data_IF_982791912433
#
_entry.id   IF_982791912433
#
_cell.length_a   1.000
_cell.length_b   1.000
_cell.length_c   1.000
_cell.angle_alpha   90.00
_cell.angle_beta   90.00
_cell.angle_gamma   90.00
#
_symmetry.space_group_name_H-M   'P 1'
#
loop_
_entity.id
_entity.type
_entity.pdbx_description
1 polymer ?
#
# COMPACT_ATOMS: atom_id res chain seq x y z
N UNK A 1 -9.16 14.56 -25.04
CA UNK A 1 -9.52 14.86 -23.06
C UNK A 1 -8.16 15.25 -22.45
N UNK A 2 -8.28 16.16 -21.40
CA UNK A 2 -7.26 16.30 -20.69
C UNK A 2 -7.37 15.88 -19.37
N UNK A 3 -6.79 15.20 -18.64
CA UNK A 3 -7.12 14.84 -17.54
C UNK A 3 -6.00 16.25 -16.73
N UNK A 4 -7.04 16.46 -15.34
CA UNK A 4 -6.69 17.42 -14.74
C UNK A 4 -5.85 16.46 -13.71
N UNK A 5 -4.80 17.55 -13.07
CA UNK A 5 -4.18 16.97 -11.93
C UNK A 5 -5.21 17.47 -10.84
N UNK A 6 -5.26 16.45 -10.03
CA UNK A 6 -6.50 16.37 -8.86
C UNK A 6 -5.79 17.16 -7.44
N UNK A 7 -6.21 17.86 -6.78
CA UNK A 7 -5.97 19.07 -5.72
C UNK A 7 -5.81 17.49 -4.54
N UNK A 8 -5.01 18.47 -3.77
CA UNK A 8 -4.74 17.56 -2.23
C UNK A 8 -5.68 16.83 -1.80
N UNK A 9 -6.86 18.24 -1.76
CA UNK A 9 -8.18 17.40 -1.21
C UNK A 9 -8.73 16.53 -1.76
N UNK A 10 -8.66 17.08 -3.23
CA UNK A 10 -9.87 16.12 -3.98
C UNK A 10 -8.80 14.47 -3.97
N UNK A 11 -7.86 14.36 -3.96
CA UNK A 11 -6.77 13.29 -3.75
C UNK A 11 -6.91 12.43 -2.02
N UNK A 12 -7.38 13.36 -1.00
CA UNK A 12 -7.15 12.69 0.18
C UNK A 12 -9.03 12.12 0.14
N UNK A 13 -9.70 12.75 -0.25
CA UNK A 13 -11.67 12.64 -0.53
C UNK A 13 -11.12 10.74 -0.97
N UNK A 14 -10.77 10.76 -2.36
CA UNK A 14 -10.63 9.61 -3.33
C UNK A 14 -10.27 8.73 -2.19
N UNK A 15 -9.18 8.78 -1.61
CA UNK A 15 -8.62 7.89 -1.03
C UNK A 15 -9.74 6.88 0.24
N UNK A 16 -9.79 8.12 0.86
CA UNK A 16 -10.82 7.59 2.08
C UNK A 16 -12.17 7.08 1.40
N UNK A 17 -12.63 7.49 0.19
CA UNK A 17 -13.74 6.17 -0.38
C UNK A 17 -12.79 5.34 -0.38
N UNK A 18 -11.89 5.16 -1.35
CA UNK A 18 -11.18 3.91 -2.02
C UNK A 18 -11.18 2.84 -0.55
N UNK A 19 -10.42 3.72 0.84
CA UNK A 19 -10.79 2.80 2.01
C UNK A 19 -11.58 2.04 2.71
N UNK A 20 -12.61 3.13 2.29
CA UNK A 20 -14.11 2.73 3.44
C UNK A 20 -14.83 1.34 2.46
N UNK A 21 -14.19 1.02 0.69
CA UNK A 21 -15.05 0.34 -0.08
C UNK A 21 -13.96 -1.24 -0.01
N UNK A 22 -12.67 -0.28 0.09
CA UNK A 22 -11.81 -1.86 0.07
C UNK A 22 -12.04 -2.60 1.09
N UNK A 23 -12.20 -4.07 0.46
CA UNK A 23 -12.36 -5.63 1.59
C UNK A 23 -10.89 -5.60 2.00
N UNK A 24 -10.31 -5.72 3.47
CA UNK A 24 -9.62 -5.75 4.00
C UNK A 24 -10.05 -7.46 5.26
N UNK A 25 -8.90 -8.02 4.96
CA UNK A 25 -8.54 -8.80 5.64
C UNK A 25 -7.70 -9.06 7.18
N UNK A 26 -8.05 -8.82 8.13
CA UNK A 26 -6.58 -8.56 9.40
C UNK A 26 -6.68 -10.34 10.08
N UNK A 27 -5.61 -9.96 10.42
CA UNK A 27 -4.52 -11.43 11.19
C UNK A 27 -4.13 -10.82 12.49
N UNK A 28 -3.95 -11.29 13.27
CA UNK A 28 -3.46 -11.32 14.41
C UNK A 28 -2.47 -12.85 14.71
N UNK A 29 -0.99 -12.58 15.15
CA UNK A 29 -0.15 -13.71 15.69
C UNK A 29 -0.28 -13.37 17.09
N UNK A 30 -1.00 -14.60 17.95
CA UNK A 30 -1.40 -14.84 19.25
C UNK A 30 0.20 -15.49 20.29
N UNK A 31 0.77 -15.42 19.44
CA UNK A 31 2.72 -16.01 20.07
C UNK A 31 3.35 -14.64 20.21
N UNK A 32 3.20 -13.55 19.31
CA UNK A 32 3.93 -12.01 19.44
C UNK A 32 5.28 -12.54 18.76
N UNK A 33 5.57 -13.22 18.22
CA UNK A 33 6.57 -13.29 16.81
C UNK A 33 6.85 -12.90 15.53
N UNK A 34 5.69 -12.94 14.98
CA UNK A 34 5.77 -11.83 14.11
C UNK A 34 5.46 -10.69 13.71
N UNK A 35 6.68 -10.01 13.86
CA UNK A 35 6.48 -8.48 13.38
C UNK A 35 6.69 -8.46 11.81
N UNK A 36 6.27 -7.19 11.16
CA UNK A 36 6.34 -6.92 10.20
C UNK A 36 7.48 -7.17 9.09
N UNK A 37 8.46 -6.72 9.52
CA UNK A 37 10.12 -7.10 9.02
C UNK A 37 10.04 -8.54 8.82
N UNK A 38 9.88 -9.63 9.34
CA UNK A 38 9.78 -10.99 9.66
C UNK A 38 8.75 -11.36 8.71
N UNK A 39 7.21 -11.00 8.45
CA UNK A 39 6.59 -10.98 7.83
C UNK A 39 6.68 -11.27 6.22
N UNK A 40 7.02 -9.94 6.37
CA UNK A 40 8.05 -9.24 4.71
C UNK A 40 9.07 -10.23 4.58
N UNK A 41 10.20 -10.87 5.37
CA UNK A 41 11.04 -11.57 5.06
C UNK A 41 10.55 -13.37 4.79
N UNK A 42 9.25 -13.53 4.75
CA UNK A 42 8.63 -14.44 4.80
C UNK A 42 7.97 -14.43 3.50
N UNK A 43 7.20 -13.47 3.36
CA UNK A 43 6.76 -13.58 2.13
C UNK A 43 7.52 -13.02 0.88
N UNK A 44 8.72 -12.63 1.12
CA UNK A 44 10.13 -12.53 -0.06
C UNK A 44 10.36 -14.05 -0.55
N UNK A 45 10.50 -14.73 0.84
CA UNK A 45 11.02 -16.57 0.44
C UNK A 45 10.20 -16.83 0.00
N UNK A 46 8.57 -17.00 0.17
CA UNK A 46 7.56 -17.46 -0.38
C UNK A 46 7.46 -17.65 -1.63
N UNK A 47 7.47 -16.14 -2.38
CA UNK A 47 7.50 -15.32 -3.40
C UNK A 47 8.81 -16.36 -4.54
N UNK A 48 9.69 -16.39 -4.04
CA UNK A 48 11.40 -16.79 -4.62
C UNK A 48 11.05 -18.25 -4.60
N UNK A 49 10.69 -19.04 -4.02
CA UNK A 49 9.91 -20.27 -4.01
C UNK A 49 9.00 -20.91 -4.58
N UNK A 50 7.90 -20.00 -5.37
CA UNK A 50 6.45 -19.66 -6.28
C UNK A 50 5.47 -20.25 -5.13
N UNK A 51 5.75 -20.58 -3.89
CA UNK A 51 4.38 -20.80 -3.18
C UNK A 51 3.58 -19.65 -2.70
N UNK A 52 3.68 -17.99 -3.14
CA UNK A 52 2.94 -17.25 -3.06
C UNK A 52 3.25 -16.71 -4.52
N UNK A 53 2.18 -16.15 -4.79
CA UNK A 53 2.14 -15.30 -6.18
C UNK A 53 2.71 -14.26 -6.01
N UNK A 54 3.90 -13.56 -7.12
CA UNK A 54 4.51 -12.44 -7.38
C UNK A 54 3.65 -11.55 -7.65
N UNK A 55 2.22 -11.16 -7.55
CA UNK A 55 0.76 -10.44 -7.31
C UNK A 55 0.80 -9.63 -6.38
N UNK A 56 1.21 -10.67 -5.10
CA UNK A 56 0.89 -10.02 -4.07
C UNK A 56 1.93 -9.54 -3.40
N UNK A 57 1.93 -7.91 -3.61
CA UNK A 57 2.13 -6.52 -3.15
C UNK A 57 2.75 -5.94 -1.89
N UNK A 58 3.65 -5.74 -1.13
CA UNK A 58 3.73 -4.56 0.12
C UNK A 58 3.03 -3.78 -0.08
N UNK A 59 2.49 -3.47 1.10
CA UNK A 59 1.58 -2.00 1.00
C UNK A 59 2.27 -1.16 2.07
N UNK A 60 0.68 -0.44 2.56
CA UNK A 60 1.27 0.39 3.85
C UNK A 60 2.72 0.98 4.27
N UNK A 61 2.94 1.43 5.38
CA UNK A 61 3.91 2.00 6.09
C UNK A 61 5.32 1.54 4.99
N UNK A 62 5.74 0.49 4.65
CA UNK A 62 6.74 0.22 3.55
C UNK A 62 6.62 0.57 2.45
N UNK A 63 5.81 0.54 1.69
CA UNK A 63 5.36 0.98 0.34
C UNK A 63 5.47 2.50 0.13
N UNK A 64 5.08 2.98 1.07
CA UNK A 64 4.65 4.92 1.66
C UNK A 64 5.99 5.16 1.66
N UNK A 65 6.85 4.16 2.51
CA UNK A 65 8.28 4.71 3.05
C UNK A 65 9.12 4.58 1.06
N UNK A 66 9.18 3.82 0.37
CA UNK A 66 9.80 3.32 -0.51
C UNK A 66 9.15 4.64 -1.73
N UNK A 67 8.16 4.93 -1.92
CA UNK A 67 7.87 5.91 -2.56
C UNK A 67 7.93 7.38 -2.48
N UNK A 68 8.24 7.74 -0.82
CA UNK A 68 8.41 8.83 0.26
C UNK A 68 9.02 8.97 1.14
N UNK A 69 10.57 8.76 0.91
CA UNK A 69 11.39 8.21 2.45
C UNK A 69 11.37 9.41 3.22
N UNK A 70 10.94 10.45 2.86
CA UNK A 70 11.11 11.60 3.72
C UNK A 70 9.90 11.88 4.58
N UNK A 71 8.99 10.90 4.48
CA UNK A 71 7.52 10.90 5.10
C UNK A 71 8.33 10.06 6.62
N UNK A 72 7.78 10.96 7.58
CA UNK A 72 7.93 11.06 8.88
C UNK A 72 7.46 9.41 9.83
N UNK A 73 7.86 8.61 9.52
CA UNK A 73 6.63 7.38 9.64
C UNK A 73 7.69 7.21 11.20
N UNK A 74 6.75 6.56 12.23
CA UNK A 74 7.44 5.82 13.25
C UNK A 74 7.86 4.39 13.31
N UNK A 75 7.52 3.58 12.65
CA UNK A 75 7.59 2.36 12.58
C UNK A 75 6.10 1.99 11.51
N UNK A 76 6.09 0.74 11.09
CA UNK A 76 5.31 0.63 10.82
C UNK A 76 4.51 -0.53 11.52
N UNK A 77 3.46 -0.59 12.15
CA UNK A 77 2.90 -1.40 13.25
C UNK A 77 2.66 -3.11 12.64
N UNK A 78 1.99 -2.95 11.40
CA UNK A 78 1.50 -4.32 10.97
C UNK A 78 2.65 -4.32 9.93
N UNK A 79 2.04 -5.43 8.49
CA UNK A 79 2.22 -5.57 7.32
C UNK A 79 1.14 -5.56 6.76
N UNK A 80 1.02 -4.69 5.76
CA UNK A 80 -0.10 -4.52 4.49
C UNK A 80 0.34 -4.97 3.53
N UNK A 81 -0.81 -5.68 2.70
CA UNK A 81 -0.21 -6.49 1.66
C UNK A 81 -1.77 -6.42 0.73
N UNK A 82 -1.48 -6.50 -0.55
CA UNK A 82 -2.22 -6.03 -1.61
C UNK A 82 -1.97 -6.97 -2.32
N UNK A 83 -3.60 -7.92 -2.70
CA UNK A 83 -3.73 -9.31 -3.10
C UNK A 83 -4.81 -9.26 -4.55
N UNK A 84 -4.68 -10.12 -5.46
CA UNK A 84 -5.69 -9.61 -6.25
C UNK A 84 -6.78 -10.88 -6.26
N UNK A 85 -6.52 -12.06 -4.94
CA UNK A 85 -7.39 -12.91 -4.45
C UNK A 85 -7.00 -13.09 -2.82
N UNK A 86 -7.57 -14.01 -2.67
CA UNK A 86 -7.44 -14.40 -0.82
C UNK A 86 -6.44 -14.39 -0.75
N UNK A 87 -5.45 -14.82 0.37
CA UNK A 87 -4.72 -15.43 0.76
C UNK A 87 -4.79 -16.38 2.50
N UNK A 88 -3.95 -17.88 1.44
CA UNK A 88 -4.19 -17.84 3.15
C UNK A 88 -2.99 -17.90 4.51
N UNK A 89 -3.27 -17.29 5.31
CA UNK A 89 -2.19 -16.46 6.27
C UNK A 89 -1.31 -17.07 6.61
N UNK A 90 -1.63 -18.78 6.66
CA UNK A 90 -0.94 -19.61 7.31
C UNK A 90 0.08 -20.17 6.54
N UNK A 91 -0.31 -19.99 5.07
CA UNK A 91 0.78 -19.72 4.10
C UNK A 91 2.05 -18.81 4.51
N UNK A 92 1.76 -17.66 5.25
CA UNK A 92 2.86 -16.51 5.05
C UNK A 92 3.64 -17.05 6.32
N UNK A 93 2.64 -17.26 7.57
CA UNK A 93 3.16 -17.77 8.83
C UNK A 93 2.41 -18.70 9.57
N UNK A 94 2.78 -20.05 10.17
CA UNK A 94 1.12 -20.59 10.57
C UNK A 94 0.55 -20.55 11.75
N UNK A 95 1.40 -19.48 12.34
CA UNK A 95 0.75 -18.75 14.02
C UNK A 95 -0.55 -17.96 13.35
N UNK A 96 -0.26 -16.95 12.10
CA UNK A 96 -1.78 -15.87 11.77
C UNK A 96 -3.19 -16.64 11.79
N UNK A 97 -3.85 -15.78 12.89
CA UNK A 97 -5.23 -15.91 12.80
C UNK A 97 -5.71 -15.08 12.15
N UNK A 98 -7.32 -15.23 11.75
CA UNK A 98 -7.70 -14.24 11.28
C UNK A 98 -8.31 -13.29 12.59
N UNK A 99 -8.22 -11.83 12.67
CA UNK A 99 -8.66 -10.93 13.80
C UNK A 99 -10.22 -11.60 13.92
N UNK A 100 -10.28 -11.50 15.46
CA UNK A 100 -11.62 -11.83 15.97
C UNK A 100 -12.38 -10.90 16.27
N UNK A 101 -13.55 -10.43 15.96
CA UNK A 101 -14.58 -9.51 16.63
C UNK A 101 -14.16 -8.49 18.11
N UNK A 102 -14.01 -9.20 18.76
CA UNK A 102 -13.28 -9.74 20.22
C UNK A 102 -12.50 -8.74 20.80
N UNK A 103 -11.30 -8.62 19.51
CA UNK A 103 -9.70 -8.19 19.12
C UNK A 103 -10.21 -6.43 18.61
N UNK A 104 -9.42 -5.67 19.48
CA UNK A 104 -8.73 -4.50 18.38
C UNK A 104 -8.30 -4.61 16.91
N UNK A 105 -8.71 -3.54 16.06
CA UNK A 105 -8.21 -3.75 14.61
C UNK A 105 -6.77 -3.29 14.71
N UNK A 106 -6.18 -2.64 16.27
CA UNK A 106 -4.80 -2.36 16.22
C UNK A 106 -3.78 -3.58 16.85
N UNK A 107 -4.59 -4.58 17.16
CA UNK A 107 -3.79 -5.83 17.31
C UNK A 107 -3.03 -6.24 15.83
N UNK A 108 -3.70 -6.54 14.66
CA UNK A 108 -3.46 -6.95 13.63
C UNK A 108 -1.92 -6.42 13.04
N UNK A 109 -1.49 -7.88 13.14
CA UNK A 109 -0.16 -7.22 12.83
C UNK A 109 0.35 -7.72 11.16
N UNK A 110 -0.76 -8.55 10.40
CA UNK A 110 -1.06 -8.95 8.90
C UNK A 110 -2.34 -8.22 8.53
N UNK A 111 -2.54 -7.32 7.24
CA UNK A 111 -3.38 -6.77 6.59
C UNK A 111 -3.63 -7.34 5.56
N UNK A 112 -4.47 -7.93 4.46
CA UNK A 112 -4.55 -8.03 3.40
C UNK A 112 -5.72 -7.52 2.77
N UNK A 113 -5.37 -6.62 1.85
CA UNK A 113 -6.62 -5.95 1.45
C UNK A 113 -6.69 -6.39 -0.53
N UNK A 114 -7.79 -6.65 -0.61
CA UNK A 114 -8.30 -7.22 -1.66
C UNK A 114 -8.29 -5.95 -2.95
N UNK A 115 -8.08 -6.39 -3.55
CA UNK A 115 -8.09 -5.12 -4.99
C UNK A 115 -8.72 -6.20 -6.42
N UNK A 116 -9.90 -6.04 -6.65
CA UNK A 116 -10.31 -6.21 -7.87
C UNK A 116 -9.83 -5.63 -8.80
N UNK A 117 -8.54 -6.40 -9.97
CA UNK A 117 -8.16 -5.58 -11.06
C UNK A 117 -9.50 -5.70 -12.00
N UNK A 118 -10.07 -3.67 -11.74
CA UNK A 118 -10.76 -3.56 -12.88
C UNK A 118 -9.50 -2.72 -14.05
N UNK A 119 -9.21 -3.51 -14.70
CA UNK A 119 -8.21 -2.90 -15.52
C UNK A 119 -6.80 -3.81 -15.35
N UNK A 120 -6.30 -4.19 -16.14
CA UNK A 120 -5.33 -4.58 -17.69
C UNK A 120 -5.51 -3.10 -18.54
N UNK A 121 -5.01 -2.52 -18.24
CA UNK A 121 -5.04 -1.34 -19.05
C UNK A 121 -3.75 -1.77 -19.59
N UNK A 122 -2.87 -2.24 -19.53
CA UNK A 122 -1.96 -2.65 -19.97
C UNK A 122 -1.13 -3.87 -19.96
N UNK A 123 -2.20 -4.69 -20.10
CA UNK A 123 -1.23 -6.28 -20.73
C UNK A 123 -1.75 -7.34 -19.16
N UNK A 124 -2.46 -8.36 -19.82
CA UNK A 124 -2.85 -9.51 -18.55
C UNK A 124 -1.37 -9.94 -18.30
N UNK A 125 -0.45 -10.20 -19.26
CA UNK A 125 1.30 -10.53 -18.84
C UNK A 125 2.04 -9.75 -17.96
N UNK A 126 1.30 -8.65 -18.07
CA UNK A 126 2.72 -7.55 -17.46
C UNK A 126 2.29 -8.28 -15.94
N UNK A 127 3.25 -9.00 -15.40
CA UNK A 127 3.92 -8.94 -14.14
C UNK A 127 3.98 -7.68 -13.60
N UNK A 128 3.70 -7.51 -12.20
CA UNK A 128 3.93 -5.99 -11.07
C UNK A 128 5.61 -5.97 -11.38
N UNK A 129 6.04 -4.82 -11.64
CA UNK A 129 7.41 -4.45 -11.88
C UNK A 129 8.31 -4.40 -10.72
N UNK A 130 7.09 -4.62 -9.83
CA UNK A 130 8.15 -4.38 -8.26
C UNK A 130 6.97 -4.59 -7.64
N UNK A 131 7.72 -5.27 -6.24
CA UNK A 131 7.34 -5.28 -5.01
C UNK A 131 6.02 -4.54 -4.20
N UNK A 132 6.44 -3.92 -4.18
CA UNK A 132 5.50 -2.59 -3.62
C UNK A 132 3.96 -2.24 -4.05
N UNK A 133 3.05 -2.43 -3.65
CA UNK A 133 1.30 -1.56 -3.47
C UNK A 133 1.81 -0.14 -4.76
N UNK A 134 0.68 0.47 -5.41
CA UNK A 134 0.71 1.83 -5.70
C UNK A 134 0.96 2.88 -4.75
N UNK A 135 1.17 3.88 -5.06
CA UNK A 135 1.43 5.26 -4.41
C UNK A 135 -0.32 5.24 -3.80
N UNK A 136 -1.11 5.38 -4.70
CA UNK A 136 -2.47 5.60 -4.14
C UNK A 136 -2.86 4.73 -3.20
N UNK A 137 -2.61 3.05 -3.11
CA UNK A 137 -2.97 2.03 -2.17
C UNK A 137 -2.43 2.34 -0.90
N UNK A 138 -0.98 2.74 -1.15
CA UNK A 138 0.20 2.99 0.06
C UNK A 138 -0.64 4.03 0.51
N UNK A 139 -0.94 4.77 0.13
CA UNK A 139 -2.08 6.36 1.16
C UNK A 139 -3.30 5.74 1.35
N UNK A 140 -3.82 5.12 0.77
CA UNK A 140 -5.17 4.39 1.36
C UNK A 140 -4.58 4.04 2.83
N UNK A 141 -3.80 2.51 2.56
CA UNK A 141 -3.10 1.80 3.87
C UNK A 141 -2.88 3.01 5.02
N UNK A 142 -2.02 4.08 4.58
CA UNK A 142 -1.84 4.94 5.72
C UNK A 142 -3.33 5.76 6.28
N UNK A 143 -4.23 5.73 5.60
CA UNK A 143 -5.39 6.73 6.09
C UNK A 143 -5.85 5.68 7.34
N UNK A 144 -6.24 3.92 6.63
CA UNK A 144 -6.42 3.28 7.92
C UNK A 144 -5.95 2.96 8.81
N UNK A 145 -4.53 3.08 9.02
CA UNK A 145 -3.57 2.78 10.22
C UNK A 145 -3.54 3.91 10.47
N UNK A 146 -4.03 5.42 10.39
CA UNK A 146 -4.14 6.65 11.63
C UNK A 146 -3.30 7.57 10.91
N UNK A 147 -2.22 7.03 10.11
CA UNK A 147 -1.34 8.18 10.06
C UNK A 147 -1.94 9.44 8.86
N UNK A 148 -2.64 10.08 9.68
CA UNK A 148 -3.42 11.10 8.76
C UNK A 148 -2.80 12.41 7.99
N UNK A 149 -1.93 12.55 8.78
CA UNK A 149 -0.51 13.78 9.13
C UNK A 149 0.57 13.30 7.92
N UNK A 150 0.90 11.90 7.68
CA UNK A 150 1.94 11.32 6.48
C UNK A 150 1.50 10.83 5.67
N UNK A 151 0.06 10.74 5.58
CA UNK A 151 -0.96 10.43 4.33
C UNK A 151 -1.35 11.83 3.68
N UNK A 152 -1.39 12.92 4.51
CA UNK A 152 -2.14 14.31 3.88
C UNK A 152 -0.62 14.90 3.18
N UNK A 153 0.53 14.48 4.30
CA UNK A 153 1.97 14.90 2.86
C UNK A 153 2.54 14.65 1.78
N UNK A 154 1.82 13.36 1.98
CA UNK A 154 2.27 11.75 0.52
C UNK A 154 1.61 12.26 -0.79
N UNK A 155 0.19 12.86 -0.35
CA UNK A 155 -0.85 13.36 -0.85
C UNK A 155 -0.34 14.77 -1.82
N UNK A 156 0.05 15.35 -1.20
CA UNK A 156 0.39 17.33 -1.35
C UNK A 156 2.12 16.93 -2.31
N UNK A 157 2.81 15.58 -1.89
CA UNK A 157 3.94 15.13 -2.86
C UNK A 157 3.21 14.58 -4.06
N UNK A 158 2.45 14.11 -3.97
CA UNK A 158 1.93 13.44 -5.33
C UNK A 158 1.26 14.22 -6.34
N UNK A 159 0.53 15.35 -5.72
CA UNK A 159 0.05 16.41 -5.91
C UNK A 159 1.09 17.06 -7.23
N UNK A 160 2.30 17.57 -6.54
CA UNK A 160 3.08 18.44 -6.51
C UNK A 160 4.06 17.69 -7.97
N UNK A 161 4.29 15.90 -7.92
CA UNK A 161 4.81 15.64 -8.72
C UNK A 161 3.81 15.36 -10.24
N UNK A 162 2.47 15.43 -10.16
CA UNK A 162 1.20 15.30 -11.21
C UNK A 162 1.29 16.59 -12.11
N UNK A 163 1.81 17.74 -11.09
CA UNK A 163 1.96 19.09 -11.52
C UNK A 163 3.15 19.31 -13.06
N UNK A 164 2.75 19.84 -13.93
CA UNK A 164 3.87 19.77 -15.16
C UNK A 164 4.93 20.97 -15.02
N UNK A 165 6.17 19.92 -14.92
CA UNK A 165 6.98 21.03 -14.24
C UNK A 165 6.58 21.84 -15.45
N UNK A 166 7.13 23.77 -14.96
CA UNK A 166 7.01 24.40 -15.64
C UNK A 166 8.40 24.30 -16.43
N UNK A 167 8.82 24.18 -17.85
CA UNK A 167 10.23 24.46 -18.29
C UNK A 167 10.38 25.63 -18.22
N UNK A 168 11.73 25.86 -17.62
CA UNK A 168 12.21 26.79 -17.70
C UNK A 168 12.30 27.94 -18.83
N UNK A 169 11.79 29.01 -19.20
CA UNK A 169 11.37 29.98 -20.71
C UNK A 169 12.72 30.47 -20.35
N UNK A 170 13.44 29.44 -21.40
CA UNK A 170 14.79 30.38 -22.38
C UNK A 170 13.97 31.25 -22.37
N UNK A 171 14.76 32.73 -22.04
CA UNK A 171 15.06 34.10 -22.55
C UNK A 171 15.91 33.63 -23.45
N UNK A 172 15.78 33.58 -24.75
CA UNK A 172 15.98 33.91 -26.15
C UNK A 172 16.64 35.68 -26.41
N UNK A 173 17.74 35.53 -25.73
CA UNK A 173 18.34 37.18 -25.96
C UNK A 173 18.88 36.62 -27.02
N UNK A 174 18.50 37.73 -28.13
CA UNK A 174 19.44 38.09 -28.78
C UNK A 174 19.32 38.22 -30.04
#
# INVERSE_FOLDING_TARGET
MKLRALATNEVMRLVREFCAVRPVQLFVDPTGFATPSRLMTRLTRLQQAGQISAEVRVGGVHAASYYFPQIDVTGAPRLDLTSPTQIDAATIDGALRPLSNSEPSSSAVLAVHLIHQTGSEIDPASKPTHPWSTSFESLADLVELGFEREALEMARRSARQAAPQARPTETACV
#
